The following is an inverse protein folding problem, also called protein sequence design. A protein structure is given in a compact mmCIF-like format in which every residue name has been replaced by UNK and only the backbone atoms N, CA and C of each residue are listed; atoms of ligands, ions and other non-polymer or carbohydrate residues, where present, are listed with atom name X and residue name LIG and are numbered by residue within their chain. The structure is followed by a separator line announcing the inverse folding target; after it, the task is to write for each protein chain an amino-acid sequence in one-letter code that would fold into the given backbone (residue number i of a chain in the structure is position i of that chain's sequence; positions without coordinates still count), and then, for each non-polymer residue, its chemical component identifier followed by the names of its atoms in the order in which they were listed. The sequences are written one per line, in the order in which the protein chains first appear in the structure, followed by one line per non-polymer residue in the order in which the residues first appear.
data_IF_140445451675
#
_entry.id   IF_140445451675
#
_cell.length_a   1.000
_cell.length_b   1.000
_cell.length_c   1.000
_cell.angle_alpha   90.00
_cell.angle_beta   90.00
_cell.angle_gamma   90.00
#
_symmetry.space_group_name_H-M   'P 1'
#
loop_
_entity.id
_entity.type
_entity.pdbx_description
1 polymer ?
#
# COMPACT_ATOMS: atom_id res chain seq x y z
N UNK A 1 -11.78 -9.51 5.14
CA UNK A 1 -11.28 -8.93 6.62
C UNK A 1 -10.60 -7.65 5.51
N UNK A 2 -11.05 -6.66 6.58
CA UNK A 2 -10.94 -5.20 5.62
C UNK A 2 -10.52 -4.16 6.70
N UNK A 3 -9.39 -3.62 6.97
CA UNK A 3 -8.88 -2.65 6.97
C UNK A 3 -9.10 -1.13 6.70
N UNK A 4 -9.42 -0.09 7.04
CA UNK A 4 -9.45 1.32 6.52
C UNK A 4 -8.76 2.70 7.68
N UNK A 5 -8.01 3.28 7.02
CA UNK A 5 -8.06 4.31 7.90
C UNK A 5 -8.04 5.93 6.96
N UNK A 6 -7.90 6.62 7.26
CA UNK A 6 -7.89 8.54 6.88
C UNK A 6 -5.96 9.00 7.59
N UNK A 7 -5.78 10.09 7.03
CA UNK A 7 -5.16 10.89 7.39
C UNK A 7 -5.00 12.06 6.24
N UNK A 8 -5.01 13.45 7.39
CA UNK A 8 -4.48 14.54 6.73
C UNK A 8 -3.12 14.98 6.84
N UNK A 9 -2.81 15.57 5.34
CA UNK A 9 -1.56 15.94 4.95
C UNK A 9 -1.19 16.90 4.60
N UNK A 10 -0.37 17.80 5.48
CA UNK A 10 -0.39 19.37 4.87
C UNK A 10 0.86 19.89 3.49
N UNK A 11 0.17 19.06 2.36
CA UNK A 11 0.65 18.92 1.21
C UNK A 11 -0.49 19.07 0.30
N UNK A 12 -0.19 19.56 -1.54
CA UNK A 12 -1.09 19.85 -2.06
C UNK A 12 -1.24 18.12 -3.00
N UNK A 13 -2.73 18.02 -3.54
CA UNK A 13 -3.05 16.25 -3.76
C UNK A 13 -2.26 16.25 -4.79
N UNK A 14 -1.50 17.32 -5.64
CA UNK A 14 -0.68 16.70 -7.02
C UNK A 14 0.84 16.09 -6.11
N UNK A 15 1.12 17.17 -5.25
CA UNK A 15 2.21 16.49 -4.36
C UNK A 15 2.13 14.96 -3.46
N UNK A 16 0.81 14.78 -3.18
CA UNK A 16 0.40 13.59 -2.42
C UNK A 16 0.76 12.57 -3.30
N UNK A 17 -0.33 12.96 -4.47
CA UNK A 17 -0.11 11.56 -5.60
C UNK A 17 0.65 11.83 -6.14
N UNK A 18 1.86 12.68 -6.50
CA UNK A 18 3.68 11.90 -6.67
C UNK A 18 4.51 10.76 -5.38
N UNK A 19 3.90 11.61 -4.39
CA UNK A 19 4.78 10.86 -3.19
C UNK A 19 3.94 9.07 -3.07
N UNK A 20 2.68 9.12 -3.21
CA UNK A 20 2.14 7.35 -3.00
C UNK A 20 2.07 6.73 -4.81
N UNK A 21 2.99 7.33 -5.48
CA UNK A 21 2.82 6.41 -6.50
C UNK A 21 4.57 6.63 -7.29
N UNK A 22 5.24 6.51 -6.27
CA UNK A 22 6.54 7.06 -6.30
C UNK A 22 7.31 5.32 -5.90
N UNK A 23 6.96 4.56 -7.23
CA UNK A 23 7.24 3.37 -6.87
C UNK A 23 8.45 2.58 -6.78
N UNK A 24 9.84 3.66 -6.96
CA UNK A 24 11.07 3.18 -7.23
C UNK A 24 11.44 3.16 -5.42
N UNK A 25 10.67 4.01 -5.05
CA UNK A 25 11.19 4.58 -2.95
C UNK A 25 10.35 3.85 -2.15
N UNK A 26 9.22 2.85 -2.96
CA UNK A 26 8.78 1.82 -2.16
C UNK A 26 9.44 0.57 -2.26
N UNK A 27 9.58 0.05 -3.56
CA UNK A 27 10.68 -1.01 -4.00
C UNK A 27 11.61 -0.58 -2.96
N UNK A 28 12.25 0.51 -2.68
CA UNK A 28 13.97 0.34 -2.07
C UNK A 28 13.61 0.07 -0.63
N UNK A 29 12.42 1.01 -0.24
CA UNK A 29 12.30 0.78 1.27
C UNK A 29 12.10 -0.60 1.71
N UNK A 30 11.07 -1.35 0.67
CA UNK A 30 11.00 -3.04 1.05
C UNK A 30 12.47 -3.51 0.88
N UNK A 31 12.99 -3.15 0.10
CA UNK A 31 14.33 -4.08 -0.08
C UNK A 31 15.13 -3.55 1.25
N UNK A 32 15.23 -2.64 1.84
CA UNK A 32 15.83 -2.28 2.94
C UNK A 32 15.28 -3.09 4.04
N UNK A 33 14.28 -3.28 4.13
CA UNK A 33 13.40 -4.52 5.08
C UNK A 33 13.74 -5.71 4.91
N UNK A 34 14.91 -5.93 3.98
CA UNK A 34 15.06 -7.50 3.26
C UNK A 34 14.49 -8.33 2.63
N UNK A 35 13.09 -7.50 1.69
CA UNK A 35 12.77 -8.06 0.55
C UNK A 35 13.45 -7.90 -0.45
N UNK A 36 13.28 -9.28 -1.94
CA UNK A 36 13.36 -8.64 -2.70
C UNK A 36 12.41 -8.33 -3.85
N UNK A 37 12.03 -7.42 -4.48
CA UNK A 37 11.38 -6.60 -4.72
C UNK A 37 11.80 -6.70 -6.56
N UNK A 38 10.84 -7.34 -7.36
CA UNK A 38 11.54 -7.27 -8.84
C UNK A 38 10.14 -6.90 -9.73
N UNK A 39 10.45 -5.83 -10.49
CA UNK A 39 9.68 -5.43 -11.41
C UNK A 39 9.35 -6.51 -13.12
N UNK A 40 8.35 -7.10 -13.01
CA UNK A 40 7.71 -8.10 -14.03
C UNK A 40 6.86 -7.66 -15.31
N UNK A 41 7.01 -6.08 -14.71
CA UNK A 41 6.67 -5.76 -16.85
C UNK A 41 7.35 -4.36 -17.35
N UNK A 42 6.54 -4.52 -18.92
CA UNK A 42 7.96 -3.96 -19.61
C UNK A 42 7.37 -2.28 -20.06
N UNK A 43 6.66 -1.85 -18.97
CA UNK A 43 6.11 -0.47 -19.30
C UNK A 43 7.37 0.72 -18.93
N UNK A 44 7.14 1.61 -19.80
CA UNK A 44 8.13 2.79 -19.70
C UNK A 44 7.78 3.88 -18.97
N UNK A 45 6.05 4.19 -18.45
CA UNK A 45 5.79 4.97 -17.32
C UNK A 45 4.90 4.41 -16.08
N UNK A 46 4.30 5.04 -15.31
CA UNK A 46 3.07 4.75 -14.58
C UNK A 46 2.04 4.29 -15.26
N UNK A 47 1.44 3.10 -14.44
CA UNK A 47 0.08 3.27 -15.23
C UNK A 47 -0.38 1.79 -15.10
N UNK A 48 -1.70 1.59 -15.44
CA UNK A 48 -2.52 0.34 -14.87
C UNK A 48 -1.52 -0.76 -15.96
N UNK A 49 -1.53 -1.78 -15.25
CA UNK A 49 -0.32 -2.95 -16.06
C UNK A 49 1.14 -3.06 -15.54
N UNK A 50 1.41 -2.45 -14.83
CA UNK A 50 2.65 -2.22 -13.32
C UNK A 50 2.16 -3.29 -12.89
N UNK A 51 3.60 -4.55 -12.57
CA UNK A 51 3.51 -5.22 -11.70
C UNK A 51 4.60 -5.66 -11.27
N UNK A 52 4.50 -6.28 -10.47
CA UNK A 52 5.85 -6.68 -9.52
C UNK A 52 6.00 -7.59 -8.46
N UNK A 53 6.90 -8.79 -8.60
CA UNK A 53 7.18 -9.68 -7.76
C UNK A 53 7.73 -9.56 -6.59
N UNK A 54 7.24 -10.04 -5.21
CA UNK A 54 8.00 -10.18 -3.99
C UNK A 54 8.42 -11.37 -3.40
N UNK A 55 9.67 -11.42 -2.80
CA UNK A 55 9.85 -12.31 -2.02
C UNK A 55 10.45 -11.65 -0.47
N UNK A 56 9.48 -12.27 0.43
CA UNK A 56 10.43 -11.90 2.18
C UNK A 56 10.41 -13.18 2.73
N UNK A 57 11.00 -12.71 3.68
CA UNK A 57 10.93 -13.94 4.76
C UNK A 57 9.84 -13.51 6.26
N UNK A 58 9.09 -14.29 6.54
CA UNK A 58 7.77 -13.87 7.73
C UNK A 58 7.69 -15.01 8.21
N UNK A 59 8.16 -15.11 9.66
CA UNK A 59 7.62 -16.19 10.58
C UNK A 59 8.61 -17.42 10.40
N UNK A 60 9.44 -17.23 9.83
CA UNK A 60 11.01 -18.26 9.29
C UNK A 60 10.43 -19.19 8.20
N UNK A 61 9.43 -17.96 7.37
CA UNK A 61 9.18 -18.97 6.14
C UNK A 61 9.76 -17.83 5.06
N UNK A 62 10.03 -18.14 4.16
CA UNK A 62 10.15 -17.58 2.75
C UNK A 62 8.88 -17.39 2.12
N UNK A 63 8.15 -16.01 2.01
CA UNK A 63 7.19 -15.86 1.25
C UNK A 63 6.77 -15.17 -0.06
N UNK A 64 6.44 -15.37 -1.04
CA UNK A 64 5.86 -14.94 -2.24
C UNK A 64 4.56 -14.00 -2.66
N UNK A 65 4.32 -12.55 -2.93
CA UNK A 65 3.69 -12.06 -3.25
C UNK A 65 3.65 -11.81 -4.78
N UNK A 66 2.57 -11.20 -5.38
CA UNK A 66 2.48 -10.99 -6.72
C UNK A 66 1.66 -9.50 -6.55
N UNK A 67 1.97 -8.57 -7.37
CA UNK A 67 1.25 -6.93 -6.96
C UNK A 67 1.27 -6.41 -8.67
N UNK A 68 -0.24 -6.28 -8.36
CA UNK A 68 -0.59 -5.57 -9.63
C UNK A 68 -0.84 -4.31 -9.63
N UNK A 69 -0.65 -3.11 -10.54
CA UNK A 69 -1.40 -2.09 -10.72
C UNK A 69 -2.54 -2.05 -11.59
N UNK A 70 -4.23 -1.55 -10.58
CA UNK A 70 -5.15 -2.14 -11.59
C UNK A 70 -5.80 -1.21 -11.56
N UNK A 71 -5.69 0.23 -10.66
CA UNK A 71 -6.69 1.80 -10.99
C UNK A 71 -5.36 2.49 -10.69
N UNK A 72 -5.26 3.69 -11.60
CA UNK A 72 -4.10 4.60 -11.83
C UNK A 72 -5.04 5.93 -12.33
N UNK A 73 -5.38 6.68 -11.09
CA UNK A 73 -6.60 8.02 -11.67
C UNK A 73 -5.79 9.21 -11.08
N UNK A 74 -4.87 9.84 -11.66
CA UNK A 74 -4.14 11.19 -11.19
C UNK A 74 -5.27 12.16 -11.35
N UNK A 75 -5.05 13.41 -10.27
CA UNK A 75 -4.20 13.21 -8.53
C UNK A 75 -5.42 12.48 -7.79
N UNK A 76 -6.80 11.65 -7.41
CA UNK A 76 -7.65 11.08 -7.07
C UNK A 76 -7.08 9.68 -6.58
N UNK A 77 -6.28 8.79 -7.02
CA UNK A 77 -6.15 7.58 -6.21
C UNK A 77 -5.23 6.31 -7.43
N UNK A 78 -5.55 5.90 -6.58
CA UNK A 78 -4.76 4.41 -7.34
C UNK A 78 -5.38 3.09 -6.61
N UNK A 79 -5.13 1.85 -7.10
CA UNK A 79 -5.75 0.58 -6.66
C UNK A 79 -4.99 -0.88 -7.32
N UNK A 80 -4.13 -1.31 -5.98
CA UNK A 80 -3.16 -2.18 -6.27
C UNK A 80 -4.07 -3.50 -5.63
N UNK A 81 -3.84 -4.93 -6.37
CA UNK A 81 -3.73 -6.16 -6.34
C UNK A 81 -3.14 -6.58 -5.95
N UNK A 82 -2.82 -8.03 -4.95
CA UNK A 82 -2.21 -8.12 -4.50
C UNK A 82 -2.75 -9.94 -4.07
N UNK A 83 -1.59 -11.16 -4.79
CA UNK A 83 -1.75 -12.66 -4.47
C UNK A 83 -0.88 -12.76 -3.69
N UNK A 84 -1.18 -13.87 -2.70
CA UNK A 84 -0.01 -15.11 -2.46
C UNK A 84 -0.20 -16.30 -2.55
N UNK A 85 0.07 -17.16 -1.69
CA UNK A 85 -0.12 -18.44 -1.91
C UNK A 85 -1.73 -18.70 -1.52
N UNK A 86 -2.15 -18.14 -0.33
CA UNK A 86 -3.21 -18.56 0.34
C UNK A 86 -4.37 -17.45 0.34
N UNK A 87 -4.02 -16.25 0.22
CA UNK A 87 -4.67 -14.88 0.56
C UNK A 87 -4.42 -13.83 -0.84
N UNK A 88 -5.24 -13.22 -1.32
CA UNK A 88 -5.26 -12.11 -1.90
C UNK A 88 -6.07 -10.89 -1.10
N UNK A 89 -5.37 -9.90 -1.65
CA UNK A 89 -5.93 -8.42 -1.12
C UNK A 89 -6.08 -7.40 -2.49
N UNK A 90 -6.64 -6.60 -1.92
CA UNK A 90 -6.90 -5.60 -2.63
C UNK A 90 -6.81 -4.32 -1.92
N UNK A 91 -5.95 -2.99 -2.39
CA UNK A 91 -5.58 -1.86 -1.90
C UNK A 91 -5.91 -0.81 -2.30
N UNK A 92 -6.94 0.24 -2.23
CA UNK A 92 -7.36 1.05 -2.71
C UNK A 92 -7.27 2.03 -1.84
N UNK A 93 -6.83 3.33 -2.56
CA UNK A 93 -5.70 4.48 -1.79
C UNK A 93 -6.53 6.18 -2.85
N UNK A 94 -7.20 6.44 -2.14
CA UNK A 94 -7.65 7.99 -2.92
C UNK A 94 -7.32 8.94 -1.62
N UNK A 95 -7.25 10.30 -2.99
CA UNK A 95 -7.04 11.62 -2.36
C UNK A 95 -8.03 12.60 -2.67
N UNK A 96 -8.31 13.21 -1.64
CA UNK A 96 -9.11 14.15 -1.11
C UNK A 96 -8.82 15.40 -0.99
N UNK A 97 -8.77 16.95 -1.81
CA UNK A 97 -8.60 17.96 -1.87
C UNK A 97 -9.09 18.69 -0.57
N UNK A 98 -8.52 18.85 0.66
CA UNK A 98 -9.43 19.93 1.34
C UNK A 98 -9.18 21.38 1.25
N UNK A 99 -7.85 21.76 0.57
CA UNK A 99 -7.56 22.87 0.69
C UNK A 99 -6.42 22.75 -0.39
N UNK A 100 -6.08 23.80 -0.74
CA UNK A 100 -4.83 23.83 -1.81
C UNK A 100 -3.50 23.45 -1.30
N UNK A 101 -3.36 23.47 -0.21
CA UNK A 101 -2.27 22.76 1.16
C UNK A 101 -2.45 21.58 1.65
N UNK A 102 -3.77 21.16 1.58
CA UNK A 102 -3.78 19.97 2.73
C UNK A 102 -5.01 19.19 1.59
N UNK A 103 -4.41 17.97 2.34
CA UNK A 103 -4.90 16.59 1.41
C UNK A 103 -5.54 15.28 2.12
N UNK A 104 -6.51 15.06 1.80
CA UNK A 104 -7.30 13.38 3.02
C UNK A 104 -6.43 12.71 2.32
N UNK A 105 -5.60 11.62 2.68
CA UNK A 105 -5.45 10.42 2.08
C UNK A 105 -6.09 9.12 2.77
N UNK A 106 -7.28 8.51 2.44
CA UNK A 106 -7.66 7.55 2.24
C UNK A 106 -7.62 6.13 2.10
N UNK A 107 -7.23 4.82 2.87
CA UNK A 107 -6.46 3.63 2.35
C UNK A 107 -7.88 2.58 2.98
N UNK A 108 -7.94 1.70 1.50
CA UNK A 108 -8.96 0.91 2.45
C UNK A 108 -8.14 -0.66 1.96
N UNK A 109 -8.02 -1.49 2.86
CA UNK A 109 -7.12 -2.98 2.23
C UNK A 109 -8.20 -4.00 2.77
N UNK A 110 -8.81 -4.43 1.96
CA UNK A 110 -9.45 -5.92 1.93
C UNK A 110 -9.00 -7.39 1.62
N UNK A 111 -8.95 -7.86 2.40
CA UNK A 111 -7.98 -9.53 2.41
C UNK A 111 -8.77 -10.43 2.33
N UNK A 112 -8.80 -11.40 1.32
CA UNK A 112 -10.24 -12.30 0.66
C UNK A 112 -9.12 -13.91 1.20
N UNK A 113 -9.49 -15.04 1.45
CA UNK A 113 -8.86 -16.40 1.50
C UNK A 113 -9.13 -16.64 0.12
N UNK A 114 -8.00 -17.27 -0.48
CA UNK A 114 -7.63 -18.01 -1.77
C UNK A 114 -8.30 -19.96 -1.68
N UNK A 115 -8.13 -20.02 -0.65
CA UNK A 115 -8.41 -21.35 -0.55
C UNK A 115 -8.72 -21.89 1.12
N UNK A 116 -8.43 -22.81 1.51
CA UNK A 116 -8.55 -23.08 3.13
C UNK A 116 -8.03 -23.08 4.30
N UNK A 117 -6.93 -23.14 3.74
CA UNK A 117 -5.71 -22.44 4.22
C UNK A 117 -5.83 -21.19 4.53
N UNK A 118 -5.87 -20.21 3.84
CA UNK A 118 -6.30 -18.76 3.67
C UNK A 118 -7.59 -18.36 4.82
N UNK A 119 -8.52 -19.33 4.57
CA UNK A 119 -9.82 -19.28 5.44
C UNK A 119 -9.19 -19.34 6.92
N UNK A 120 -8.97 -20.31 7.30
CA UNK A 120 -7.90 -20.48 8.49
C UNK A 120 -7.12 -19.70 9.02
N UNK A 121 -6.11 -19.25 8.11
CA UNK A 121 -5.25 -17.75 8.25
C UNK A 121 -6.35 -16.68 8.85
N UNK A 122 -6.71 -15.86 7.70
CA UNK A 122 -8.07 -15.49 8.38
C UNK A 122 -8.32 -14.92 9.43
N UNK A 123 -9.46 -16.43 10.27
CA UNK A 123 -9.98 -16.52 10.95
C UNK A 123 -9.27 -16.28 12.19
N UNK A 124 -7.89 -16.73 12.57
CA UNK A 124 -6.91 -16.30 12.78
C UNK A 124 -6.97 -15.06 13.54
N UNK A 125 -6.48 -14.14 11.74
CA UNK A 125 -6.22 -12.70 12.16
C UNK A 125 -7.19 -11.96 12.55
N UNK A 126 -8.65 -12.56 12.55
CA UNK A 126 -9.98 -11.83 13.25
C UNK A 126 -9.74 -11.92 14.76
N UNK A 127 -9.11 -12.90 15.29
CA UNK A 127 -9.13 -12.76 16.86
C UNK A 127 -7.86 -11.93 17.71
N UNK A 128 -7.52 -11.65 16.07
CA UNK A 128 -6.20 -10.38 17.01
C UNK A 128 -6.65 -9.01 16.29
N UNK A 129 -8.00 -8.99 15.87
CA UNK A 129 -8.25 -8.03 14.60
C UNK A 129 -7.86 -6.51 15.05
N UNK A 130 -8.39 -5.98 16.75
CA UNK A 130 -7.49 -5.28 16.88
C UNK A 130 -6.05 -4.65 17.34
N UNK A 131 -5.46 -5.75 16.87
CA UNK A 131 -3.72 -5.32 17.11
C UNK A 131 -3.69 -4.85 15.43
N UNK A 132 -4.02 -5.89 14.65
CA UNK A 132 -3.89 -5.21 13.15
C UNK A 132 -4.44 -4.15 12.94
N UNK A 133 -5.39 -3.65 13.03
CA UNK A 133 -6.06 -2.58 12.78
C UNK A 133 -5.22 -1.34 13.52
N UNK A 134 -4.99 -1.28 14.76
CA UNK A 134 -4.15 -0.62 15.25
C UNK A 134 -2.48 -0.18 14.71
N UNK A 135 -2.09 -1.39 14.19
CA UNK A 135 -0.81 -1.50 13.32
C UNK A 135 -0.81 -0.75 12.38
N UNK A 136 -2.17 -1.20 11.38
CA UNK A 136 -2.22 -0.76 10.22
C UNK A 136 -2.46 1.27 10.26
N UNK A 137 -3.18 1.30 11.13
CA UNK A 137 -3.13 3.13 11.00
C UNK A 137 -2.27 3.83 11.75
N UNK A 138 -0.82 3.40 12.41
CA UNK A 138 -0.17 3.15 12.97
C UNK A 138 0.86 3.78 11.54
N UNK A 139 1.01 3.13 10.90
CA UNK A 139 2.06 2.83 9.53
C UNK A 139 1.26 3.52 8.73
N UNK A 140 -0.53 3.83 8.53
CA UNK A 140 -0.59 5.08 8.14
C UNK A 140 0.03 6.64 8.36
N UNK A 141 -0.51 7.02 9.62
CA UNK A 141 -0.12 7.83 10.38
C UNK A 141 1.58 8.21 9.73
N UNK A 142 2.05 7.02 10.40
CA UNK A 142 3.68 7.59 10.17
C UNK A 142 4.06 8.07 8.80
N UNK A 143 3.27 7.08 7.99
CA UNK A 143 3.75 7.33 6.26
C UNK A 143 3.33 8.77 6.00
N UNK A 144 1.82 9.28 6.61
CA UNK A 144 1.53 10.62 6.34
C UNK A 144 2.56 11.69 6.89
N UNK A 145 3.28 11.59 7.93
CA UNK A 145 4.07 12.37 8.61
C UNK A 145 5.20 12.44 7.77
N UNK A 146 5.73 11.43 7.20
CA UNK A 146 6.90 11.38 6.17
C UNK A 146 6.96 12.11 4.80
N UNK A 147 5.32 11.84 4.31
CA UNK A 147 4.90 12.16 2.80
C UNK A 147 4.97 13.81 3.37
N UNK A 148 5.07 14.38 4.17
CA UNK A 148 4.02 15.73 5.37
C UNK A 148 5.56 16.91 5.40
N UNK A 149 6.60 16.00 6.11
CA UNK A 149 8.03 16.12 5.84
C UNK A 149 8.89 16.30 4.68
N UNK A 150 8.84 15.90 3.73
CA UNK A 150 9.34 15.76 2.92
C UNK A 150 8.88 16.75 1.57
N UNK A 151 7.40 16.92 2.09
CA UNK A 151 7.01 18.15 0.84
C UNK A 151 7.96 19.77 1.85
N UNK A 152 7.52 19.66 2.90
CA UNK A 152 8.57 20.74 3.95
C UNK A 152 9.75 21.06 3.55
N UNK A 153 10.84 19.81 3.03
CA UNK A 153 12.08 20.01 2.59
C UNK A 153 12.11 20.26 1.30
N UNK A 154 11.29 20.02 0.27
CA UNK A 154 11.22 20.04 -1.15
C UNK A 154 10.31 22.09 -1.48
N UNK A 155 9.68 22.17 -0.31
CA UNK A 155 9.11 23.79 -0.90
C UNK A 155 10.61 24.89 0.08
#
# INVERSE_FOLDING_TARGET
MQFTGKEDIEAPIDAVFAEITDFTRFERSAMRRGAEVQRTDSMSGPGVGMTWHARFRLRGRMREIDLRLTGFEPPDGIVIAAEAATIEAVMRVDLMSLSRTRTRLSVDLAVSPRNLAGRLMIQSMKLARGKFTKRFRLRLADYAMDVEDRHKRSV
#
